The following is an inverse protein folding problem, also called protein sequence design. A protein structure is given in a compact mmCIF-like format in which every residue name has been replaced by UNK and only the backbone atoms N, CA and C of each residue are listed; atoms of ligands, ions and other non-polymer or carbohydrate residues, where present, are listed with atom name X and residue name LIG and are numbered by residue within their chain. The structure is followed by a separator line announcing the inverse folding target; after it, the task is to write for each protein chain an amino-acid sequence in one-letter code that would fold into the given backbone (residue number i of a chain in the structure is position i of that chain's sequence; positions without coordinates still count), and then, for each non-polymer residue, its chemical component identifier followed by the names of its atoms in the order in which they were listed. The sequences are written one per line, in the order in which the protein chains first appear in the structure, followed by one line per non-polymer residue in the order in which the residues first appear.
data_IF_281441995312
#
_entry.id   IF_281441995312
#
_cell.length_a   1.000
_cell.length_b   1.000
_cell.length_c   1.000
_cell.angle_alpha   90.00
_cell.angle_beta   90.00
_cell.angle_gamma   90.00
#
_symmetry.space_group_name_H-M   'P 1'
#
loop_
_entity.id
_entity.type
_entity.pdbx_description
1 polymer ?
#
# COMPACT_ATOMS: atom_id res chain seq x y z
N UNK A 1 -30.66 -16.19 -77.31
CA UNK A 1 -30.28 -16.83 -76.03
C UNK A 1 -29.72 -15.62 -75.02
N UNK A 2 -30.06 -15.30 -74.52
CA UNK A 2 -29.86 -14.24 -73.66
C UNK A 2 -28.92 -14.43 -72.28
N UNK A 3 -27.63 -14.08 -72.27
CA UNK A 3 -27.19 -14.21 -71.09
C UNK A 3 -27.19 -13.42 -69.82
N UNK A 4 -27.92 -13.66 -68.71
CA UNK A 4 -27.49 -12.95 -67.70
C UNK A 4 -26.61 -13.19 -66.73
N UNK A 5 -26.00 -11.92 -66.63
CA UNK A 5 -24.56 -11.70 -65.63
C UNK A 5 -25.41 -11.03 -63.95
N UNK A 6 -25.02 -12.11 -63.64
CA UNK A 6 -25.34 -11.98 -61.79
C UNK A 6 -23.70 -11.08 -61.64
N UNK A 7 -24.36 -9.47 -61.20
CA UNK A 7 -23.11 -8.75 -60.77
C UNK A 7 -23.73 -8.55 -58.96
N UNK A 8 -22.23 -9.19 -58.50
CA UNK A 8 -22.59 -9.65 -56.51
C UNK A 8 -21.66 -8.53 -56.28
N UNK A 9 -22.72 -7.73 -55.47
CA UNK A 9 -22.64 -6.49 -54.73
C UNK A 9 -22.00 -7.05 -53.07
N UNK A 10 -20.40 -6.87 -53.13
CA UNK A 10 -19.72 -7.09 -51.73
C UNK A 10 -19.64 -6.15 -51.02
N UNK A 11 -20.84 -5.83 -49.87
CA UNK A 11 -20.89 -5.07 -49.21
C UNK A 11 -19.57 -4.88 -48.11
N UNK A 12 -18.78 -4.45 -48.36
CA UNK A 12 -17.54 -4.13 -47.24
C UNK A 12 -18.30 -3.37 -46.08
N UNK A 13 -18.59 -4.32 -44.78
CA UNK A 13 -19.32 -3.76 -43.72
C UNK A 13 -18.02 -2.79 -43.21
N UNK A 14 -17.73 -1.58 -42.55
CA UNK A 14 -16.54 -0.73 -42.12
C UNK A 14 -16.11 -1.97 -40.61
N UNK A 15 -15.41 -2.59 -40.34
CA UNK A 15 -14.85 -2.69 -38.48
C UNK A 15 -14.60 -1.58 -38.07
N UNK A 16 -15.56 -1.19 -37.27
CA UNK A 16 -15.43 0.27 -36.72
C UNK A 16 -14.79 -0.51 -35.41
N UNK A 17 -12.77 -0.44 -35.59
CA UNK A 17 -12.34 -0.82 -34.15
C UNK A 17 -12.61 0.42 -33.07
N UNK A 18 -13.35 0.23 -32.11
CA UNK A 18 -13.50 1.22 -31.16
C UNK A 18 -12.37 1.41 -30.32
N UNK A 19 -11.43 2.17 -30.54
CA UNK A 19 -10.52 2.60 -29.92
C UNK A 19 -10.79 2.81 -28.43
N UNK A 20 -10.75 1.95 -27.43
CA UNK A 20 -10.97 2.29 -25.56
C UNK A 20 -10.03 3.08 -25.73
N UNK A 21 -10.54 4.02 -25.76
CA UNK A 21 -9.68 5.85 -24.78
C UNK A 21 -8.95 5.18 -23.53
N UNK A 22 -7.65 4.82 -23.31
CA UNK A 22 -7.01 4.27 -22.52
C UNK A 22 -7.38 5.32 -21.47
N UNK A 23 -8.22 5.43 -20.21
CA UNK A 23 -8.41 6.64 -19.37
C UNK A 23 -6.92 6.75 -18.77
N UNK A 24 -6.84 8.17 -18.85
CA UNK A 24 -5.06 8.62 -18.56
C UNK A 24 -4.94 8.27 -17.02
N UNK A 25 -4.16 7.45 -16.83
CA UNK A 25 -3.85 7.05 -15.69
C UNK A 25 -3.64 9.00 -14.39
N UNK A 26 -4.24 7.96 -13.49
CA UNK A 26 -4.60 9.18 -11.85
C UNK A 26 -3.33 10.04 -11.91
N UNK A 27 -2.65 11.33 -11.95
CA UNK A 27 -2.11 11.94 -11.55
C UNK A 27 -1.13 11.81 -9.98
N UNK A 28 -0.19 10.49 -9.77
CA UNK A 28 0.05 10.66 -8.95
C UNK A 28 0.41 11.66 -8.10
N UNK A 29 0.94 12.52 -8.19
CA UNK A 29 1.16 13.66 -8.03
C UNK A 29 0.15 14.55 -7.07
N UNK A 30 -0.98 14.70 -7.65
CA UNK A 30 -1.94 15.45 -7.29
C UNK A 30 -2.95 13.83 -6.06
N UNK A 31 -3.07 12.83 -6.54
CA UNK A 31 -3.20 11.71 -5.61
C UNK A 31 -2.64 11.93 -4.30
N UNK A 32 -0.81 12.21 -4.42
CA UNK A 32 -0.29 12.12 -2.89
C UNK A 32 -0.65 13.20 -2.24
N UNK A 33 -0.90 14.31 -2.52
CA UNK A 33 -1.00 15.35 -2.00
C UNK A 33 -2.36 15.83 -1.55
N UNK A 34 -3.53 15.10 -2.13
CA UNK A 34 -4.83 15.15 -1.47
C UNK A 34 -5.31 13.49 -0.81
N UNK A 35 -5.09 12.48 -0.99
CA UNK A 35 -5.60 11.41 -0.49
C UNK A 35 -5.05 11.33 0.99
N UNK A 36 -5.63 10.30 1.81
CA UNK A 36 -5.24 10.00 2.71
C UNK A 36 -5.08 8.49 2.83
N UNK A 37 -4.21 8.64 2.76
CA UNK A 37 -3.49 6.82 2.93
C UNK A 37 -3.63 6.11 4.21
N UNK A 38 -4.53 4.60 4.41
CA UNK A 38 -3.87 3.59 5.24
C UNK A 38 -3.68 2.35 4.84
N UNK A 39 -2.68 1.88 5.46
CA UNK A 39 -2.38 0.13 5.06
C UNK A 39 -3.33 -0.30 5.91
N UNK A 40 -3.75 -1.67 5.17
CA UNK A 40 -5.17 -2.28 5.59
C UNK A 40 -4.78 -3.70 5.17
N UNK A 41 -5.16 -4.57 5.80
CA UNK A 41 -5.43 -5.94 5.86
C UNK A 41 -6.78 -5.84 6.88
N UNK A 42 -7.72 -6.89 6.24
CA UNK A 42 -9.21 -6.94 6.69
C UNK A 42 -9.05 -7.82 7.87
N UNK A 43 -10.26 -7.28 8.97
CA UNK A 43 -10.19 -7.86 10.12
C UNK A 43 -10.64 -9.22 9.99
N UNK A 44 -11.49 -9.83 8.97
CA UNK A 44 -11.59 -11.06 8.86
C UNK A 44 -10.63 -11.99 8.10
N UNK A 45 -9.30 -11.25 8.03
CA UNK A 45 -8.24 -12.19 7.39
C UNK A 45 -6.96 -12.59 9.01
N UNK A 46 -6.65 -13.77 8.42
CA UNK A 46 -5.76 -13.81 10.18
C UNK A 46 -5.05 -15.57 9.14
N UNK A 47 -3.92 -15.69 9.88
CA UNK A 47 -3.20 -16.77 9.82
C UNK A 47 -3.47 -17.48 11.27
N UNK A 48 -3.54 -18.79 11.25
CA UNK A 48 -3.40 -19.70 12.62
C UNK A 48 -2.82 -20.52 12.18
N UNK A 49 -1.85 -20.72 12.85
CA UNK A 49 -1.04 -21.90 13.07
C UNK A 49 -0.21 -22.25 11.61
N UNK A 50 0.27 -20.92 10.81
CA UNK A 50 0.53 -21.25 9.61
C UNK A 50 -0.30 -21.09 8.45
N UNK A 51 -1.42 -21.43 8.80
CA UNK A 51 -2.34 -21.36 7.55
C UNK A 51 -3.51 -20.13 7.56
N UNK A 52 -3.45 -19.65 5.87
CA UNK A 52 -4.40 -18.27 6.08
C UNK A 52 -5.63 -18.85 6.02
N UNK A 53 -6.82 -17.85 6.76
CA UNK A 53 -7.58 -17.76 6.55
C UNK A 53 -8.24 -16.48 5.97
N UNK A 54 -8.81 -16.73 4.31
CA UNK A 54 -9.09 -15.63 3.68
C UNK A 54 -10.22 -14.46 4.23
N UNK A 55 -9.79 -13.29 3.98
CA UNK A 55 -11.09 -12.04 3.74
C UNK A 55 -11.99 -12.34 3.52
N UNK A 56 -13.19 -12.15 4.12
CA UNK A 56 -14.45 -12.47 3.52
C UNK A 56 -14.47 -10.90 2.75
N UNK A 57 -15.44 -10.53 2.21
CA UNK A 57 -16.38 -9.14 1.14
C UNK A 57 -17.01 -8.65 1.77
N UNK A 58 -18.09 -9.44 3.18
CA UNK A 58 -18.80 -8.71 3.93
C UNK A 58 -17.79 -7.80 4.77
N UNK A 59 -16.71 -8.68 5.63
CA UNK A 59 -15.84 -8.15 6.67
C UNK A 59 -14.71 -7.05 5.67
N UNK A 60 -14.55 -6.93 4.86
CA UNK A 60 -13.83 -6.42 3.67
C UNK A 60 -14.81 -5.18 3.94
N UNK A 61 -15.76 -5.19 3.36
CA UNK A 61 -17.03 -3.86 3.30
C UNK A 61 -17.08 -2.94 4.21
N UNK A 62 -17.60 -3.74 5.40
CA UNK A 62 -17.81 -3.35 7.17
C UNK A 62 -16.65 -2.23 7.30
N UNK A 63 -15.53 -3.48 7.01
CA UNK A 63 -14.20 -2.50 7.60
C UNK A 63 -13.81 -1.12 6.61
N UNK A 64 -14.18 -1.26 5.42
CA UNK A 64 -14.12 0.39 4.55
C UNK A 64 -15.05 1.41 4.77
N UNK A 65 -16.27 0.99 5.25
CA UNK A 65 -17.30 1.30 5.95
C UNK A 65 -16.71 2.28 7.34
N UNK A 66 -15.99 1.55 7.87
CA UNK A 66 -15.55 2.33 9.11
C UNK A 66 -14.01 3.01 8.84
N UNK A 67 -13.15 3.02 8.20
CA UNK A 67 -12.16 3.56 7.88
C UNK A 67 -12.80 4.91 7.06
N UNK A 68 -13.54 4.82 6.06
CA UNK A 68 -13.71 5.80 4.86
C UNK A 68 -14.20 7.22 5.53
N UNK A 69 -14.58 7.76 6.62
CA UNK A 69 -14.32 8.90 7.45
C UNK A 69 -13.35 9.71 7.48
N UNK A 70 -12.28 8.59 7.46
CA UNK A 70 -10.72 9.00 8.12
C UNK A 70 -9.78 9.28 6.73
N UNK A 71 -10.18 8.21 6.39
CA UNK A 71 -9.00 7.64 4.99
C UNK A 71 -9.76 7.50 3.85
N UNK A 72 -9.04 7.83 2.93
CA UNK A 72 -10.17 7.66 1.32
C UNK A 72 -9.15 7.04 0.21
N UNK A 73 -7.73 6.32 1.01
CA UNK A 73 -6.88 5.68 0.07
C UNK A 73 -6.52 4.46 0.77
N UNK A 74 -6.00 3.26 0.16
CA UNK A 74 -5.66 2.30 0.58
C UNK A 74 -4.53 1.87 0.52
N UNK A 75 -3.56 0.87 0.96
CA UNK A 75 -2.35 0.20 0.43
C UNK A 75 -2.80 -1.30 0.93
N UNK A 76 -2.74 -2.21 -0.13
CA UNK A 76 -2.75 -3.79 0.41
C UNK A 76 -1.86 -4.37 0.70
N UNK A 77 -1.04 -5.47 1.03
CA UNK A 77 -0.49 -6.38 1.00
C UNK A 77 -0.16 -7.36 0.16
N UNK A 78 -1.62 -7.91 -0.52
CA UNK A 78 -1.99 -9.21 -1.46
C UNK A 78 -3.06 -8.60 -1.79
N UNK A 79 -2.90 -9.74 -3.14
CA UNK A 79 -4.34 -9.46 -4.13
C UNK A 79 -4.86 -10.99 -4.13
N UNK A 80 -4.64 -11.79 -2.99
CA UNK A 80 -5.46 -12.95 -2.97
C UNK A 80 -5.99 -13.18 -1.56
N UNK A 81 -6.46 -14.52 -1.37
CA UNK A 81 -7.16 -14.71 0.11
C UNK A 81 -7.75 -13.30 0.33
N UNK A 82 -8.80 -13.03 -0.51
CA UNK A 82 -10.26 -13.05 -0.21
C UNK A 82 -9.84 -10.99 -1.05
N UNK A 83 -8.52 -10.83 -0.46
CA UNK A 83 -8.10 -9.29 -0.97
C UNK A 83 -8.40 -8.59 -2.04
N UNK A 84 -8.40 -9.62 -3.17
CA UNK A 84 -9.13 -9.24 -4.45
C UNK A 84 -10.19 -8.40 -4.61
N UNK A 85 -11.23 -9.12 -3.60
CA UNK A 85 -12.21 -8.36 -3.32
C UNK A 85 -12.29 -6.84 -2.94
N UNK A 86 -10.93 -6.24 -2.68
CA UNK A 86 -10.82 -4.80 -1.45
C UNK A 86 -11.08 -3.59 -2.73
N UNK A 87 -10.82 -3.39 -3.75
CA UNK A 87 -11.00 -2.52 -5.23
C UNK A 87 -12.69 -2.48 -5.45
N UNK A 88 -13.48 -3.86 -5.57
CA UNK A 88 -15.08 -3.24 -5.78
C UNK A 88 -15.52 -2.79 -4.64
N UNK A 89 -15.56 -3.22 -3.42
CA UNK A 89 -15.96 -2.77 -1.90
C UNK A 89 -15.39 -1.26 -1.95
N UNK A 90 -14.18 -0.67 -2.32
CA UNK A 90 -13.56 0.33 -2.17
C UNK A 90 -14.43 1.65 -3.28
N UNK A 91 -14.44 1.08 -4.46
CA UNK A 91 -15.16 1.65 -6.08
C UNK A 91 -16.56 2.18 -5.24
N UNK A 92 -17.18 1.23 -4.41
CA UNK A 92 -18.49 1.33 -4.31
C UNK A 92 -18.72 2.56 -3.24
N UNK A 93 -17.79 2.25 -2.17
CA UNK A 93 -17.69 3.46 -1.05
C UNK A 93 -16.93 4.70 -1.48
N UNK A 94 -16.50 4.95 -2.83
CA UNK A 94 -16.08 6.26 -3.06
C UNK A 94 -14.62 6.45 -2.20
N UNK A 95 -13.88 5.44 -2.49
CA UNK A 95 -12.27 5.77 -2.13
C UNK A 95 -11.87 6.05 -3.63
N UNK A 96 -10.34 7.43 -3.32
CA UNK A 96 -10.06 7.40 -4.42
C UNK A 96 -8.85 7.04 -4.95
N UNK A 97 -8.19 6.70 -4.51
CA UNK A 97 -7.03 5.68 -4.81
C UNK A 97 -6.70 4.18 -3.95
N UNK A 98 -6.18 3.20 -4.92
CA UNK A 98 -5.67 1.66 -3.89
C UNK A 98 -4.13 1.89 -4.49
N UNK A 99 -3.42 1.65 -4.00
CA UNK A 99 -2.19 0.81 -4.20
C UNK A 99 -2.14 -0.63 -3.88
N UNK A 100 -2.27 -1.23 -4.92
CA UNK A 100 -2.33 -2.78 -4.63
C UNK A 100 -1.25 -3.82 -4.92
N UNK A 101 -1.13 -4.55 -3.42
CA UNK A 101 -0.28 -5.28 -2.71
C UNK A 101 0.17 -7.04 -3.87
N UNK A 102 1.49 -7.18 -3.87
CA UNK A 102 2.08 -8.39 -4.38
C UNK A 102 2.68 -8.92 -3.30
N UNK A 103 2.24 -9.95 -2.77
CA UNK A 103 3.26 -10.51 -1.41
C UNK A 103 3.92 -10.99 -2.26
N UNK A 104 4.21 -12.17 -3.07
CA UNK A 104 5.31 -13.12 -3.76
C UNK A 104 5.48 -12.58 -4.88
N UNK A 105 6.67 -11.78 -5.37
CA UNK A 105 6.53 -11.82 -6.33
C UNK A 105 6.57 -12.59 -7.84
N UNK A 106 6.64 -13.73 -6.96
CA UNK A 106 6.70 -15.04 -7.96
C UNK A 106 5.43 -15.86 -8.19
N UNK A 107 4.39 -15.46 -7.27
CA UNK A 107 2.91 -15.88 -6.80
C UNK A 107 2.49 -15.29 -8.48
N UNK A 108 1.93 -16.68 -9.53
CA UNK A 108 1.72 -16.49 -10.44
C UNK A 108 0.01 -15.70 -10.32
N UNK A 109 -0.82 -16.69 -9.17
CA UNK A 109 -1.94 -16.13 -8.53
C UNK A 109 -1.86 -14.72 -8.47
N UNK A 110 -1.18 -14.29 -7.46
CA UNK A 110 -1.39 -12.77 -7.37
C UNK A 110 -1.01 -11.33 -8.18
N UNK A 111 0.06 -12.10 -9.59
CA UNK A 111 0.46 -11.22 -10.81
C UNK A 111 -0.63 -11.24 -11.52
N UNK A 112 -1.55 -12.25 -11.64
CA UNK A 112 -2.79 -12.13 -12.60
C UNK A 112 -3.53 -11.59 -11.93
N UNK A 113 -4.02 -11.72 -10.90
CA UNK A 113 -4.91 -10.67 -9.60
C UNK A 113 -4.81 -9.57 -9.92
N UNK A 114 -3.61 -8.88 -9.74
CA UNK A 114 -3.16 -7.45 -9.75
C UNK A 114 -3.49 -7.14 -10.94
N UNK A 115 -3.20 -7.21 -12.37
CA UNK A 115 -3.12 -7.30 -13.55
C UNK A 115 -5.21 -6.94 -14.15
N UNK A 116 -5.46 -8.82 -13.54
CA UNK A 116 -6.99 -7.75 -13.49
C UNK A 116 -7.55 -7.19 -12.99
N UNK A 117 -7.09 -7.45 -11.51
CA UNK A 117 -7.92 -5.57 -10.59
C UNK A 117 -7.40 -4.72 -11.32
N UNK A 118 -6.20 -3.45 -11.51
CA UNK A 118 -5.96 -2.74 -12.45
C UNK A 118 -6.69 -2.77 -13.43
N UNK A 119 -6.88 -3.43 -14.12
CA UNK A 119 -7.59 -3.65 -15.74
C UNK A 119 -9.11 -2.94 -15.24
N UNK A 120 -9.65 -3.76 -14.38
CA UNK A 120 -11.14 -3.55 -13.74
C UNK A 120 -11.23 -2.25 -13.36
N UNK A 121 -10.53 -1.83 -12.53
CA UNK A 121 -10.72 -0.79 -11.65
C UNK A 121 -9.67 0.61 -11.98
N UNK A 122 -9.48 0.98 -13.35
CA UNK A 122 -8.35 1.62 -14.04
C UNK A 122 -8.20 3.26 -13.34
N UNK A 123 -9.57 3.84 -12.51
CA UNK A 123 -8.95 5.31 -11.93
C UNK A 123 -9.00 5.24 -10.51
N UNK A 124 -9.28 4.05 -10.03
CA UNK A 124 -9.16 3.43 -8.30
C UNK A 124 -7.47 3.29 -7.97
N UNK A 125 -7.02 2.05 -8.93
CA UNK A 125 -5.98 1.24 -9.10
C UNK A 125 -4.76 2.22 -9.74
N UNK A 126 -4.32 3.00 -8.72
CA UNK A 126 -2.77 3.98 -9.04
C UNK A 126 -1.30 3.06 -9.10
N UNK A 127 -1.44 2.50 -8.31
CA UNK A 127 -0.40 1.72 -8.31
C UNK A 127 -0.39 0.04 -7.98
N UNK A 128 0.67 -0.67 -8.58
CA UNK A 128 1.15 -1.94 -7.82
C UNK A 128 2.79 -2.08 -7.24
N UNK A 129 2.13 -2.60 -6.16
CA UNK A 129 3.37 -3.07 -5.33
C UNK A 129 4.29 -4.39 -5.23
N UNK A 130 5.46 -4.68 -5.76
CA UNK A 130 5.71 -6.12 -6.61
C UNK A 130 6.54 -6.32 -4.69
N UNK A 131 5.98 -6.90 -3.64
CA UNK A 131 7.05 -7.35 -2.80
C UNK A 131 6.58 -6.81 -1.62
N UNK A 132 6.76 -7.28 -0.87
CA UNK A 132 6.94 -5.81 1.01
C UNK A 132 8.44 -6.39 1.25
N UNK A 133 9.16 -6.05 2.14
CA UNK A 133 10.63 -7.04 2.54
C UNK A 133 10.92 -7.70 2.28
N UNK A 134 10.91 -8.43 1.38
CA UNK A 134 11.28 -9.59 0.88
C UNK A 134 12.70 -9.50 0.55
N UNK A 135 13.18 -8.72 -0.40
CA UNK A 135 14.78 -8.35 -0.75
C UNK A 135 15.80 -8.38 0.88
N UNK A 136 14.95 -7.79 2.19
CA UNK A 136 15.43 -7.70 3.26
C UNK A 136 15.30 -8.91 4.08
N UNK A 137 14.14 -9.70 3.81
CA UNK A 137 14.05 -10.89 4.61
C UNK A 137 14.71 -12.12 3.87
N UNK A 138 14.93 -11.78 2.43
CA UNK A 138 16.07 -12.68 1.63
C UNK A 138 14.92 -14.16 1.14
N UNK A 139 13.31 -13.21 1.55
CA UNK A 139 12.59 -14.52 0.59
C UNK A 139 12.20 -14.13 -1.31
N UNK A 140 12.73 -13.31 -1.48
CA UNK A 140 12.94 -12.76 -2.98
C UNK A 140 14.53 -11.89 -3.23
N UNK A 141 14.48 -11.62 -4.21
CA UNK A 141 15.58 -11.26 -5.01
C UNK A 141 15.42 -10.33 -6.01
N UNK A 142 15.98 -8.55 -6.23
CA UNK A 142 15.68 -7.61 -7.11
C UNK A 142 15.42 -7.95 -8.04
N UNK A 143 15.50 -9.40 -8.86
CA UNK A 143 15.41 -9.72 -10.09
C UNK A 143 14.40 -10.55 -10.33
N UNK A 144 13.71 -10.90 -9.07
CA UNK A 144 12.40 -11.65 -9.14
C UNK A 144 11.16 -10.35 -8.80
N UNK A 145 11.32 -9.55 -8.58
CA UNK A 145 10.77 -8.14 -8.57
C UNK A 145 10.92 -7.65 -9.78
N UNK A 146 12.28 -7.15 -10.75
CA UNK A 146 12.18 -7.01 -11.98
C UNK A 146 11.64 -7.80 -13.00
N UNK A 147 11.71 -9.28 -12.88
CA UNK A 147 10.90 -10.25 -13.90
C UNK A 147 9.58 -9.99 -13.82
N UNK A 148 9.02 -9.96 -12.50
CA UNK A 148 7.26 -9.58 -12.41
C UNK A 148 7.12 -7.61 -12.76
N UNK A 149 8.18 -6.94 -12.49
CA UNK A 149 7.99 -5.55 -13.17
C UNK A 149 7.74 -5.40 -14.39
N UNK A 150 8.52 -6.12 -15.10
CA UNK A 150 8.30 -5.94 -16.78
C UNK A 150 7.41 -6.91 -16.92
N UNK A 151 6.77 -7.77 -16.81
CA UNK A 151 5.98 -8.65 -16.75
C UNK A 151 4.32 -7.83 -16.81
N UNK A 152 4.23 -7.19 -15.86
CA UNK A 152 2.88 -6.45 -15.11
C UNK A 152 3.01 -5.09 -16.43
N UNK A 153 4.53 -4.25 -16.96
CA UNK A 153 4.67 -3.77 -17.43
C UNK A 153 3.87 -3.52 -19.06
N UNK A 154 4.03 -4.56 -19.52
CA UNK A 154 3.75 -5.18 -20.63
C UNK A 154 1.90 -5.26 -20.84
N UNK A 155 1.48 -5.70 -20.04
CA UNK A 155 -0.15 -5.53 -19.64
C UNK A 155 -0.49 -4.42 -19.26
N UNK A 156 0.28 -3.55 -18.47
CA UNK A 156 -0.66 -2.54 -17.91
C UNK A 156 0.28 -1.36 -18.01
N UNK A 157 0.61 -0.53 -19.23
CA UNK A 157 2.21 0.21 -19.71
C UNK A 157 1.58 1.57 -18.94
N UNK A 158 0.72 1.96 -18.42
CA UNK A 158 0.42 3.26 -17.42
C UNK A 158 0.16 3.16 -16.29
N UNK A 159 -0.12 1.79 -15.50
CA UNK A 159 -0.03 2.26 -14.19
C UNK A 159 1.23 2.03 -13.59
N UNK A 160 1.52 2.61 -12.57
CA UNK A 160 2.42 2.77 -11.47
C UNK A 160 2.57 1.52 -10.86
N UNK A 161 4.07 1.67 -11.23
CA UNK A 161 5.08 -0.14 -10.72
C UNK A 161 5.64 0.15 -9.35
N UNK A 162 5.73 -0.32 -8.44
CA UNK A 162 6.70 0.16 -7.29
C UNK A 162 7.13 -1.49 -6.40
N UNK A 163 7.76 -1.20 -5.25
CA UNK A 163 8.52 -2.11 -4.68
C UNK A 163 8.74 -1.50 -3.13
N UNK A 164 8.38 -2.43 -2.14
CA UNK A 164 8.27 -1.92 -0.51
C UNK A 164 9.75 -2.35 0.03
N UNK A 165 10.84 -1.48 0.57
CA UNK A 165 11.20 -2.51 1.29
C UNK A 165 11.39 -1.62 2.74
N UNK A 166 12.04 -2.01 3.61
CA UNK A 166 13.16 -0.87 4.70
C UNK A 166 13.50 0.44 4.34
N UNK A 167 13.69 1.57 4.81
CA UNK A 167 14.56 2.23 4.22
C UNK A 167 15.82 2.56 3.81
N UNK A 168 16.38 1.90 4.68
CA UNK A 168 17.78 1.69 4.42
C UNK A 168 18.43 1.18 3.21
N UNK A 169 17.14 -0.06 2.60
CA UNK A 169 18.05 -0.56 1.71
C UNK A 169 18.00 0.37 0.41
N UNK A 170 17.01 1.45 0.34
CA UNK A 170 17.36 2.72 -0.90
C UNK A 170 18.19 3.69 -0.36
N UNK A 171 18.93 3.53 0.75
CA UNK A 171 20.34 4.02 0.97
C UNK A 171 21.68 3.28 0.30
N UNK A 172 21.45 2.31 0.29
CA UNK A 172 22.74 1.52 -0.07
C UNK A 172 22.94 1.43 -1.92
N UNK A 173 24.26 1.50 -2.28
CA UNK A 173 24.68 2.21 -3.35
C UNK A 173 23.89 0.95 -4.23
N UNK A 174 24.41 -0.44 -3.94
CA UNK A 174 24.05 -1.50 -4.89
C UNK A 174 22.84 -1.77 -5.30
N UNK A 175 21.70 -0.96 -4.47
CA UNK A 175 20.37 -1.24 -4.69
C UNK A 175 20.41 0.03 -5.46
N UNK A 176 20.97 1.27 -5.64
CA UNK A 176 20.26 2.47 -6.32
C UNK A 176 19.51 2.38 -7.55
N UNK A 177 20.36 1.77 -8.46
CA UNK A 177 19.54 1.61 -9.94
C UNK A 177 18.67 0.30 -9.57
N UNK A 178 18.22 -0.39 -8.71
CA UNK A 178 16.96 -0.65 -8.88
C UNK A 178 15.53 -0.04 -8.46
N UNK A 179 16.08 0.62 -7.59
CA UNK A 179 15.00 1.59 -7.12
C UNK A 179 14.78 2.53 -8.07
N UNK A 180 15.72 2.76 -8.61
CA UNK A 180 15.40 3.92 -9.86
C UNK A 180 14.63 3.89 -10.90
N UNK A 181 14.46 2.76 -11.08
CA UNK A 181 13.55 2.35 -12.02
C UNK A 181 11.97 2.03 -11.70
N UNK A 182 12.10 1.85 -10.55
CA UNK A 182 10.16 2.20 -9.52
C UNK A 182 9.61 3.12 -10.08
N UNK A 183 8.62 3.48 -10.41
CA UNK A 183 7.73 4.95 -10.58
C UNK A 183 6.81 5.71 -9.57
N UNK A 184 7.47 4.77 -8.42
CA UNK A 184 7.20 5.77 -7.15
C UNK A 184 8.49 4.88 -6.00
N UNK A 185 8.09 5.45 -5.05
CA UNK A 185 9.11 4.87 -3.77
C UNK A 185 7.99 4.73 -2.89
N UNK A 186 8.14 3.80 -2.51
CA UNK A 186 7.53 3.15 -1.01
C UNK A 186 8.26 2.91 -0.15
N UNK A 187 8.95 3.29 0.86
CA UNK A 187 9.78 2.74 1.57
C UNK A 187 9.10 2.67 3.08
N UNK A 188 9.37 1.75 3.86
CA UNK A 188 8.61 1.54 5.29
C UNK A 188 9.82 2.19 6.10
N UNK A 189 9.32 3.23 7.04
CA UNK A 189 10.58 4.04 7.53
C UNK A 189 10.15 3.81 9.69
N UNK A 190 10.63 2.64 9.97
CA UNK A 190 9.97 2.36 11.86
C UNK A 190 11.05 3.07 12.32
N UNK A 191 10.95 4.24 13.14
CA UNK A 191 12.15 4.74 14.33
C UNK A 191 11.65 3.54 15.39
N UNK A 192 10.81 2.77 15.61
CA UNK A 192 10.66 2.01 17.16
C UNK A 192 12.00 0.45 16.92
N UNK A 193 12.71 0.67 15.64
CA UNK A 193 13.68 -0.25 15.46
C UNK A 193 14.83 0.27 15.43
N UNK A 194 14.66 1.60 15.16
CA UNK A 194 16.68 2.48 15.97
C UNK A 194 16.83 2.17 17.40
N UNK A 195 17.94 2.11 17.51
CA UNK A 195 18.64 1.69 18.29
C UNK A 195 18.78 3.19 19.72
N UNK A 196 18.09 4.51 19.16
CA UNK A 196 17.96 5.69 20.13
C UNK A 196 16.39 5.66 20.52
N UNK A 197 15.73 4.89 19.58
CA UNK A 197 14.17 4.86 19.68
C UNK A 197 13.97 4.92 21.44
N UNK A 198 13.11 6.12 21.80
CA UNK A 198 12.00 6.18 22.80
C UNK A 198 10.75 6.43 22.66
N UNK A 199 9.90 5.90 23.06
CA UNK A 199 8.40 5.91 22.67
C UNK A 199 8.19 7.18 23.30
N UNK A 200 8.03 7.32 24.35
CA UNK A 200 8.51 8.95 24.75
C UNK A 200 8.64 10.29 23.69
N UNK A 201 9.47 9.93 23.10
CA UNK A 201 9.63 10.67 22.50
C UNK A 201 8.88 11.24 20.86
N UNK A 202 7.94 11.28 21.09
CA UNK A 202 7.45 11.14 20.10
C UNK A 202 7.90 12.06 18.21
N UNK A 203 8.60 13.45 18.80
CA UNK A 203 8.81 14.39 18.25
C UNK A 203 10.32 14.33 17.86
N UNK A 204 11.23 13.54 18.20
CA UNK A 204 12.32 12.90 17.79
C UNK A 204 12.05 11.60 16.65
N UNK A 205 11.31 10.80 17.07
CA UNK A 205 10.57 10.08 16.08
C UNK A 205 10.18 10.34 14.80
N UNK A 206 8.48 11.30 14.95
CA UNK A 206 8.54 12.43 13.51
C UNK A 206 9.54 13.11 13.32
N UNK A 207 10.19 13.74 13.56
CA UNK A 207 11.81 13.75 13.02
C UNK A 207 12.27 13.16 12.20
N UNK A 208 12.92 12.05 12.68
CA UNK A 208 13.45 10.83 11.72
C UNK A 208 13.22 10.27 10.61
N UNK A 209 11.66 9.94 10.58
CA UNK A 209 10.64 9.57 9.61
C UNK A 209 11.26 10.67 8.27
N UNK A 210 10.79 12.11 8.79
CA UNK A 210 10.63 13.39 7.65
C UNK A 210 11.70 13.28 7.06
N UNK A 211 12.59 13.37 8.32
CA UNK A 211 14.44 13.58 7.13
C UNK A 211 14.73 12.61 6.33
N UNK A 212 14.43 10.75 7.08
CA UNK A 212 14.31 9.96 5.89
C UNK A 212 14.18 10.31 4.46
N UNK A 213 12.57 10.47 4.74
CA UNK A 213 11.90 10.78 3.92
C UNK A 213 12.23 11.73 2.55
N UNK A 214 12.93 12.81 3.38
CA UNK A 214 13.22 13.97 2.54
C UNK A 214 14.81 14.03 2.23
N UNK A 215 15.43 12.55 2.44
CA UNK A 215 17.03 13.00 2.25
C UNK A 215 16.49 11.54 0.98
N UNK A 216 15.83 10.67 1.15
CA UNK A 216 14.90 9.50 -0.19
C UNK A 216 15.32 10.65 -1.35
N UNK A 217 13.72 11.29 -0.96
CA UNK A 217 13.38 12.37 -1.81
C UNK A 217 14.91 12.63 -2.52
N UNK A 218 15.70 13.49 -2.18
CA UNK A 218 17.02 14.05 -2.42
C UNK A 218 17.62 12.98 -3.15
N UNK A 219 17.71 11.93 -3.35
CA UNK A 219 18.51 11.16 -4.04
C UNK A 219 17.79 10.41 -5.44
N UNK A 220 16.14 10.23 -5.60
CA UNK A 220 15.69 10.03 -6.15
C UNK A 220 14.68 10.78 -6.66
N UNK A 221 14.31 10.86 -8.12
CA UNK A 221 13.32 11.84 -8.57
C UNK A 221 11.88 11.48 -8.71
N UNK A 222 11.47 10.33 -8.48
CA UNK A 222 10.57 9.80 -8.38
C UNK A 222 9.61 10.20 -7.21
N UNK A 223 7.99 10.48 -7.27
CA UNK A 223 7.23 10.74 -5.73
C UNK A 223 7.65 9.36 -4.89
N UNK A 224 7.50 9.95 -3.70
CA UNK A 224 7.72 8.95 -2.91
C UNK A 224 6.59 8.86 -1.55
N UNK A 225 5.97 8.34 -1.11
CA UNK A 225 5.23 7.44 -0.26
C UNK A 225 5.88 7.06 0.69
N UNK A 226 6.07 7.25 1.85
CA UNK A 226 6.19 6.25 2.83
C UNK A 226 5.42 5.34 3.70
N UNK A 227 5.00 4.38 2.85
CA UNK A 227 4.03 3.41 3.11
C UNK A 227 3.60 2.83 4.69
N UNK A 228 4.73 2.53 5.48
CA UNK A 228 4.95 2.10 6.64
C UNK A 228 6.03 2.86 7.46
N UNK A 229 5.07 3.58 8.70
CA UNK A 229 5.47 4.62 9.45
C UNK A 229 4.73 4.33 10.82
N UNK A 230 4.81 4.83 11.75
CA UNK A 230 3.86 4.85 13.36
C UNK A 230 4.40 4.30 14.33
N UNK A 231 4.03 4.33 15.63
CA UNK A 231 4.47 3.92 16.89
C UNK A 231 3.07 2.93 17.20
N UNK A 232 3.36 1.46 17.66
CA UNK A 232 2.78 0.49 17.99
C UNK A 232 1.74 1.20 18.94
N UNK A 233 0.74 0.69 19.79
CA UNK A 233 -0.05 0.98 20.74
C UNK A 233 -0.14 0.35 21.67
N UNK A 234 0.72 -0.50 21.88
CA UNK A 234 0.79 -1.63 22.84
C UNK A 234 1.80 -2.94 22.51
N UNK A 235 2.31 -3.82 23.39
CA UNK A 235 1.71 -4.14 24.91
C UNK A 235 2.54 -2.79 26.13
N UNK A 236 2.45 -2.17 27.00
CA UNK A 236 2.53 -1.89 27.82
C UNK A 236 3.82 -1.93 28.89
N UNK A 237 3.68 -3.39 28.56
CA UNK A 237 5.22 -4.13 29.04
C UNK A 237 6.38 -3.47 27.76
N UNK A 238 6.05 -3.49 26.68
CA UNK A 238 7.37 -2.83 26.03
C UNK A 238 7.46 -1.49 25.88
N UNK A 239 6.77 -0.72 26.74
CA UNK A 239 6.73 0.69 26.42
C UNK A 239 5.71 1.39 25.54
N UNK A 240 4.96 0.68 24.60
CA UNK A 240 3.98 1.52 23.88
C UNK A 240 2.83 1.79 24.61
N UNK A 241 2.54 2.45 24.08
CA UNK A 241 1.14 2.91 24.82
C UNK A 241 0.02 4.16 23.38
N UNK A 242 -1.67 3.87 23.42
CA UNK A 242 -2.28 4.91 22.32
C UNK A 242 -1.83 6.41 22.74
N UNK A 243 -1.31 6.52 23.89
CA UNK A 243 -0.75 8.13 24.00
C UNK A 243 0.35 8.23 22.99
N UNK A 244 1.09 7.55 23.16
CA UNK A 244 2.39 7.32 22.27
C UNK A 244 2.44 7.51 20.66
N UNK A 245 1.52 6.70 20.47
CA UNK A 245 1.19 6.81 19.15
C UNK A 245 0.01 7.85 18.56
N UNK A 246 -0.69 8.11 19.86
CA UNK A 246 -1.15 9.36 19.35
C UNK A 246 -0.20 11.19 19.23
N UNK A 247 0.72 11.00 20.12
CA UNK A 247 1.58 11.71 19.78
C UNK A 247 2.31 11.66 18.84
N UNK A 248 2.67 10.52 18.24
CA UNK A 248 4.04 10.04 17.51
C UNK A 248 3.30 11.20 16.08
N UNK A 249 1.79 10.28 15.48
CA UNK A 249 0.93 10.76 14.61
C UNK A 249 0.54 12.38 14.21
N UNK A 250 0.57 13.03 15.47
CA UNK A 250 0.35 14.38 15.88
C UNK A 250 1.71 15.11 15.37
N UNK A 251 2.31 14.90 15.85
CA UNK A 251 4.02 15.67 15.64
C UNK A 251 4.08 15.24 13.56
N UNK A 252 4.16 14.06 13.21
CA UNK A 252 3.77 13.57 11.70
C UNK A 252 3.21 14.77 11.07
N UNK A 253 2.32 14.79 11.20
CA UNK A 253 0.85 15.68 10.66
C UNK A 253 1.54 17.03 11.17
N UNK A 254 1.64 17.73 12.10
CA UNK A 254 2.21 19.15 12.64
C UNK A 254 3.68 19.32 11.99
N UNK A 255 4.55 18.14 11.63
CA UNK A 255 5.99 18.84 10.79
C UNK A 255 5.76 18.71 9.58
N UNK A 256 4.94 17.97 8.80
CA UNK A 256 4.60 17.41 7.60
C UNK A 256 3.14 17.62 7.03
N UNK A 257 3.57 18.33 5.40
CA UNK A 257 2.20 18.96 4.71
C UNK A 257 2.25 17.45 3.79
N UNK A 258 1.24 17.00 3.05
CA UNK A 258 1.45 16.15 1.90
C UNK A 258 1.69 17.26 0.82
N UNK A 259 2.90 16.49 -0.46
CA UNK A 259 3.13 17.54 -1.34
C UNK A 259 2.60 16.79 -2.75
N UNK A 260 3.00 17.22 -3.90
CA UNK A 260 3.21 16.71 -4.73
C UNK A 260 4.21 15.58 -5.46
N UNK A 261 4.98 15.38 -4.57
CA UNK A 261 6.59 14.61 -4.57
C UNK A 261 6.14 13.83 -3.38
N UNK A 262 5.78 14.17 -2.11
CA UNK A 262 5.58 13.43 -0.83
C UNK A 262 4.82 12.93 0.21
N UNK A 263 4.93 12.19 0.47
CA UNK A 263 2.93 11.59 1.42
C UNK A 263 3.74 10.99 2.36
N UNK A 264 2.82 10.31 3.62
CA UNK A 264 2.76 9.79 4.63
C UNK A 264 1.49 8.63 4.71
N UNK A 265 1.84 7.39 4.85
CA UNK A 265 0.60 6.86 4.66
C UNK A 265 0.70 6.31 6.56
N UNK A 266 -0.42 6.00 6.87
CA UNK A 266 -0.85 5.76 8.26
C UNK A 266 -0.62 4.23 8.30
N UNK A 267 0.27 3.69 9.30
CA UNK A 267 0.45 2.13 9.52
C UNK A 267 0.01 1.77 10.40
N UNK A 268 -1.17 1.37 10.74
CA UNK A 268 -1.79 0.08 10.14
C UNK A 268 -3.41 0.56 10.18
N UNK A 269 -4.38 0.03 9.61
CA UNK A 269 -6.08 -0.01 9.74
C UNK A 269 -6.39 -0.34 11.04
N UNK A 270 -5.95 -1.42 11.71
CA UNK A 270 -6.17 -2.32 12.64
C UNK A 270 -5.14 -3.12 13.47
N UNK A 271 -4.92 -3.43 14.63
CA UNK A 271 -4.99 -4.69 15.31
C UNK A 271 -4.74 -5.72 14.40
N UNK A 272 -3.96 -6.31 14.74
CA UNK A 272 -3.70 -7.64 14.13
C UNK A 272 -3.08 -8.37 15.42
N UNK A 273 -3.87 -9.49 15.91
CA UNK A 273 -3.05 -10.38 17.22
C UNK A 273 -2.65 -11.84 16.65
N UNK A 274 -2.39 -11.85 15.26
CA UNK A 274 -2.04 -13.23 14.44
C UNK A 274 -0.25 -12.40 14.21
N UNK A 275 -0.35 -11.23 14.02
CA UNK A 275 1.11 -11.03 13.53
C UNK A 275 2.43 -11.50 14.03
N UNK A 276 1.94 -11.26 15.66
CA UNK A 276 3.71 -11.82 16.49
C UNK A 276 3.70 -13.19 16.04
N UNK A 277 3.15 -14.25 15.84
CA UNK A 277 3.39 -15.32 15.61
C UNK A 277 4.08 -15.42 13.80
N UNK A 278 3.06 -14.81 13.27
CA UNK A 278 4.07 -15.09 11.70
C UNK A 278 5.51 -14.14 11.35
N UNK A 279 5.19 -13.36 12.24
CA UNK A 279 6.79 -11.89 12.50
C UNK A 279 7.63 -12.92 12.81
N UNK A 280 7.71 -13.90 13.99
CA UNK A 280 8.79 -14.58 14.64
C UNK A 280 8.83 -15.72 13.63
N UNK A 281 8.57 -16.43 12.39
CA UNK A 281 8.89 -16.96 11.75
C UNK A 281 9.97 -16.56 10.40
N UNK A 282 9.71 -15.25 10.38
CA UNK A 282 10.15 -14.18 9.21
C UNK A 282 11.76 -14.04 10.37
N UNK A 283 11.43 -13.50 11.31
CA UNK A 283 12.44 -12.96 12.29
C UNK A 283 13.15 -13.45 13.49
N UNK A 284 13.28 -14.51 13.71
CA UNK A 284 13.75 -15.03 14.97
C UNK A 284 14.15 -14.48 16.00
N UNK A 285 13.58 -14.66 17.37
CA UNK A 285 15.03 -13.91 18.67
C UNK A 285 14.06 -13.11 19.55
N UNK A 286 13.30 -12.80 19.27
CA UNK A 286 12.13 -11.76 19.76
C UNK A 286 10.41 -12.32 19.92
N UNK A 287 9.85 -11.90 20.40
CA UNK A 287 8.28 -12.31 20.80
C UNK A 287 7.34 -11.58 20.48
N UNK A 288 7.90 -9.69 19.36
CA UNK A 288 7.33 -9.20 18.72
C UNK A 288 5.72 -8.90 19.03
N UNK A 289 5.90 -9.05 19.96
CA UNK A 289 4.62 -8.61 20.61
C UNK A 289 3.77 -7.54 20.17
N UNK A 290 4.43 -6.31 19.88
CA UNK A 290 3.92 -4.90 19.06
C UNK A 290 3.63 -5.07 18.18
N UNK A 291 3.70 -6.03 17.46
CA UNK A 291 3.14 -6.38 15.93
C UNK A 291 1.90 -6.69 16.04
N UNK A 292 1.53 -6.87 16.71
CA UNK A 292 -0.54 -7.24 17.51
C UNK A 292 -0.87 -5.77 17.20
N UNK A 293 -0.18 -4.51 17.72
CA UNK A 293 -1.12 -2.92 18.29
C UNK A 293 -0.59 -2.06 17.20
N UNK A 294 -0.43 -2.09 16.32
CA UNK A 294 -0.37 -1.20 14.97
C UNK A 294 -1.37 -0.50 14.62
N UNK A 295 -2.73 -0.96 15.08
CA UNK A 295 -3.78 -0.65 14.71
C UNK A 295 -4.15 0.54 14.53
N UNK A 296 -4.88 1.70 13.98
CA UNK A 296 -5.81 3.02 14.45
C UNK A 296 -7.01 2.53 15.11
N UNK A 297 -7.50 1.31 14.65
CA UNK A 297 -8.55 0.74 15.34
C UNK A 297 -8.21 -0.52 16.15
N UNK A 298 -8.74 -1.37 16.90
CA UNK A 298 -8.46 -2.37 17.75
C UNK A 298 -9.18 -3.41 16.87
N UNK A 299 -9.51 -4.42 17.11
CA UNK A 299 -9.75 -5.89 16.08
C UNK A 299 -10.89 -6.12 16.28
N UNK A 300 -11.72 -5.22 17.09
CA UNK A 300 -13.18 -5.22 16.95
C UNK A 300 -13.64 -4.18 16.30
N UNK A 301 -12.97 -3.38 16.17
CA UNK A 301 -13.03 -2.27 14.92
C UNK A 301 -13.78 -0.82 15.80
N UNK A 302 -13.39 -1.04 17.37
CA UNK A 302 -13.32 0.29 18.07
C UNK A 302 -12.04 1.63 17.72
N UNK A 303 -12.38 2.59 17.68
CA UNK A 303 -11.36 4.17 17.28
C UNK A 303 -10.30 3.86 18.76
N UNK A 304 -8.92 3.83 18.55
CA UNK A 304 -7.95 4.69 19.57
C UNK A 304 -8.21 5.97 18.99
N UNK A 305 -7.46 6.82 20.59
CA UNK A 305 -7.75 7.83 20.29
C UNK A 305 -6.49 8.95 19.36
N UNK A 306 -5.45 7.94 18.44
CA UNK A 306 -4.90 8.22 17.56
C UNK A 306 -5.92 8.54 16.16
N UNK A 307 -6.81 8.32 16.19
CA UNK A 307 -7.79 8.24 14.96
C UNK A 307 -8.38 10.08 15.65
N UNK A 308 -8.95 10.26 16.74
CA UNK A 308 -9.01 11.80 17.17
C UNK A 308 -7.80 12.95 16.92
N UNK A 309 -6.77 12.34 17.36
CA UNK A 309 -5.58 13.08 17.16
C UNK A 309 -5.31 13.86 15.44
N UNK A 310 -5.47 12.41 14.75
CA UNK A 310 -5.59 13.11 12.96
C UNK A 310 -6.41 14.25 12.31
N UNK A 311 -7.69 13.99 13.02
CA UNK A 311 -9.49 14.16 12.81
C UNK A 311 -8.98 15.93 13.29
N UNK A 312 -8.48 16.00 14.41
CA UNK A 312 -8.31 17.28 14.69
C UNK A 312 -7.61 18.20 14.19
N UNK A 313 -6.36 17.55 13.56
CA UNK A 313 -5.07 18.45 13.25
C UNK A 313 -5.57 18.40 11.30
N UNK A 314 -6.25 17.68 10.85
CA UNK A 314 -6.65 17.34 9.67
C UNK A 314 -7.82 18.82 9.61
N UNK A 315 -8.88 18.99 10.33
CA UNK A 315 -9.75 19.63 10.71
C UNK A 315 -9.46 21.30 11.11
N UNK A 316 -8.34 21.39 11.01
CA UNK A 316 -7.60 22.84 11.21
C UNK A 316 -6.94 23.29 10.08
N UNK A 317 -6.99 22.31 8.83
CA UNK A 317 -6.30 23.02 7.44
C UNK A 317 -7.44 23.02 6.62
#
# INVERSE_FOLDING_TARGET
MKTFRCILWLMLLPLWVMAVADAAAPNMGAVLKNARFISYTPRSFSVVNGQTLPASSEGITEDLKLLRPNFDSLITYSCSNGLDHVPAAAEKLGYLAIIVGIWDPKSEIEIQNSIRLAKKHPKLIIAISIGNEGIYARHYTPMDVEKTYHRIRRELPSVSLTTSEPFFLYLKPEYFDFFNKMDLLLPNIHPTFETWFNPSDAQNAATFVLNVAAKLQSQYPQPLLVKETGLPSGPASTGFTEAHQSAFWAEILKQSAPSETRAVSCFEAFDAPWKPAVTREYFPGSDHLQEAYWGFFTVDGKSKPVVNAIRLIRGKR
#
